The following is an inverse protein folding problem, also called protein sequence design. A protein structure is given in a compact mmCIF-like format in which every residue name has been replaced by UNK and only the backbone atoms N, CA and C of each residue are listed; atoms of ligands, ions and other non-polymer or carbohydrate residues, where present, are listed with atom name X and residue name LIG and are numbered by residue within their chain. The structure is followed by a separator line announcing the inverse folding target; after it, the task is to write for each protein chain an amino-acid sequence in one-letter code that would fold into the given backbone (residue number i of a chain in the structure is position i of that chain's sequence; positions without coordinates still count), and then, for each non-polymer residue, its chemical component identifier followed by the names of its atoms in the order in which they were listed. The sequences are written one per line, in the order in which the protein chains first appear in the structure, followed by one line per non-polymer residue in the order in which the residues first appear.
data_IF_381367021082
#
_entry.id   IF_381367021082
#
_cell.length_a   1.000
_cell.length_b   1.000
_cell.length_c   1.000
_cell.angle_alpha   90.00
_cell.angle_beta   90.00
_cell.angle_gamma   90.00
#
_symmetry.space_group_name_H-M   'P 1'
#
loop_
_entity.id
_entity.type
_entity.pdbx_description
1 polymer ?
#
# COMPACT_ATOMS: atom_id res chain seq x y z
N UNK A 1 -15.67 23.19 6.92
CA UNK A 1 -15.80 22.39 5.99
C UNK A 1 -14.74 22.53 5.75
N UNK A 2 -13.99 20.78 5.91
CA UNK A 2 -12.27 20.23 5.02
C UNK A 2 -12.61 19.22 4.63
N UNK A 3 -13.12 18.83 3.88
CA UNK A 3 -12.80 17.33 3.28
C UNK A 3 -11.70 17.67 2.83
N UNK A 4 -10.79 17.09 3.19
CA UNK A 4 -9.24 17.11 2.45
C UNK A 4 -8.46 15.97 3.48
N UNK A 5 -8.99 14.62 3.48
CA UNK A 5 -8.43 13.33 3.97
C UNK A 5 -8.68 13.04 2.68
N UNK A 6 -7.33 12.50 2.38
CA UNK A 6 -6.77 12.14 0.89
C UNK A 6 -5.06 11.05 1.23
N UNK A 7 -5.32 10.66 0.82
CA UNK A 7 -4.63 9.20 -0.14
C UNK A 7 -5.24 7.53 0.74
N UNK A 8 -5.60 7.01 -0.66
CA UNK A 8 -6.06 5.56 -0.06
C UNK A 8 -4.71 4.73 -0.04
N UNK A 9 -4.13 4.39 1.01
CA UNK A 9 -3.36 2.95 0.86
C UNK A 9 -3.73 1.89 0.61
N UNK A 10 -4.03 1.57 -0.55
CA UNK A 10 -4.65 -0.11 -0.76
C UNK A 10 -3.93 -1.14 -0.49
N UNK A 11 -3.50 -1.82 0.59
CA UNK A 11 -3.12 -3.12 1.29
C UNK A 11 -3.57 -4.24 0.99
N UNK A 12 -2.97 -4.95 -0.57
CA UNK A 12 -3.40 -5.87 -0.56
C UNK A 12 -2.60 -7.23 0.31
N UNK A 13 -2.84 -7.59 1.58
CA UNK A 13 -2.23 -8.24 2.39
C UNK A 13 -3.35 -9.81 2.70
N UNK A 14 -3.49 -10.42 1.58
CA UNK A 14 -3.96 -12.27 1.15
C UNK A 14 -4.98 -12.23 2.37
N UNK A 15 -5.97 -12.90 1.32
CA UNK A 15 -7.33 -13.95 2.24
C UNK A 15 -6.60 -14.71 3.49
N UNK A 16 -7.65 -14.99 4.48
CA UNK A 16 -7.87 -15.87 5.13
C UNK A 16 -7.82 -17.55 4.65
N UNK A 17 -6.74 -18.29 4.63
CA UNK A 17 -6.34 -19.49 4.46
C UNK A 17 -7.27 -20.39 5.04
N UNK A 18 -8.26 -20.59 4.98
CA UNK A 18 -9.17 -22.27 5.02
C UNK A 18 -8.92 -22.91 4.06
N UNK A 19 -7.86 -24.06 4.08
CA UNK A 19 -7.64 -25.44 3.58
C UNK A 19 -6.59 -25.75 2.73
N UNK A 20 -5.21 -25.95 2.88
CA UNK A 20 -4.56 -27.01 2.06
C UNK A 20 -4.87 -27.19 0.66
N UNK A 21 -3.39 -26.01 0.18
CA UNK A 21 -3.12 -26.56 -1.34
C UNK A 21 -1.80 -25.79 -1.69
N UNK A 22 -1.15 -26.16 -1.89
CA UNK A 22 0.25 -25.44 -2.20
C UNK A 22 0.71 -24.33 -2.51
N UNK A 23 0.68 -23.80 -1.40
CA UNK A 23 1.02 -22.11 -0.91
C UNK A 23 2.15 -21.20 -1.49
N UNK A 24 2.91 -20.11 -2.10
CA UNK A 24 3.67 -19.82 -1.98
C UNK A 24 3.36 -19.57 -0.80
N UNK A 25 4.57 -18.83 -0.26
CA UNK A 25 5.31 -18.71 1.87
C UNK A 25 4.69 -17.68 2.02
N UNK A 26 3.37 -17.77 2.82
CA UNK A 26 2.43 -16.82 3.77
C UNK A 26 3.28 -16.35 5.02
N UNK A 27 4.61 -16.19 4.48
CA UNK A 27 5.72 -15.49 5.07
C UNK A 27 5.22 -13.46 4.71
N UNK A 28 5.51 -13.45 3.93
CA UNK A 28 6.03 -11.85 3.63
C UNK A 28 5.06 -10.70 4.06
N UNK A 29 4.00 -10.99 3.26
CA UNK A 29 2.52 -10.46 3.67
C UNK A 29 2.62 -10.23 5.07
N UNK A 30 2.43 -10.89 5.93
CA UNK A 30 2.20 -11.36 7.43
C UNK A 30 3.82 -10.52 8.09
N UNK A 31 4.63 -10.99 7.34
CA UNK A 31 6.02 -10.33 8.33
C UNK A 31 5.70 -8.62 7.84
N UNK A 32 5.38 -8.19 6.97
CA UNK A 32 5.20 -7.05 6.21
C UNK A 32 4.59 -6.28 7.12
N UNK A 33 2.90 -7.10 7.53
CA UNK A 33 2.25 -6.45 8.32
C UNK A 33 2.51 -6.07 9.94
N UNK A 34 3.75 -6.75 10.56
CA UNK A 34 4.41 -6.76 11.44
C UNK A 34 5.01 -5.76 11.21
N UNK A 35 5.90 -5.26 10.28
CA UNK A 35 6.66 -4.09 10.73
C UNK A 35 6.20 -2.95 10.17
N UNK A 36 5.33 -2.72 9.17
CA UNK A 36 4.10 -1.58 9.46
C UNK A 36 3.49 -1.60 10.66
N UNK A 37 3.08 -2.08 11.51
CA UNK A 37 2.06 -1.81 12.36
C UNK A 37 3.47 -1.71 13.51
N UNK A 38 5.28 -2.68 13.87
CA UNK A 38 5.47 -1.89 14.29
C UNK A 38 6.59 -0.31 14.05
N UNK A 39 6.24 -0.11 12.96
CA UNK A 39 6.87 1.38 12.98
C UNK A 39 5.82 2.99 12.97
N UNK A 40 5.91 3.29 14.32
CA UNK A 40 5.40 4.44 14.87
C UNK A 40 4.99 5.52 13.96
N UNK A 41 6.13 6.02 13.35
CA UNK A 41 5.58 7.21 12.24
C UNK A 41 5.13 6.80 11.13
N UNK A 42 4.98 5.79 10.61
CA UNK A 42 3.98 4.85 9.63
C UNK A 42 2.75 4.87 10.20
N UNK A 43 2.59 4.44 11.63
CA UNK A 43 1.39 4.30 11.97
C UNK A 43 0.77 5.81 12.36
N UNK A 44 1.43 6.71 12.40
CA UNK A 44 1.24 8.44 12.69
C UNK A 44 0.46 8.32 11.73
N UNK A 45 1.61 8.70 10.52
CA UNK A 45 0.93 9.13 9.11
C UNK A 45 -0.30 8.41 8.99
N UNK A 46 -0.27 7.07 8.71
CA UNK A 46 -1.26 6.15 8.25
C UNK A 46 -3.11 6.23 8.99
N UNK A 47 -2.45 7.14 10.51
CA UNK A 47 -4.01 7.62 11.16
C UNK A 47 -4.02 9.07 10.98
N UNK A 48 -3.40 9.96 10.73
CA UNK A 48 -3.42 11.50 10.86
C UNK A 48 -3.62 12.04 9.50
N UNK A 49 -2.76 11.47 7.90
CA UNK A 49 -2.98 11.94 6.92
C UNK A 49 -3.62 11.10 6.17
N UNK A 50 -3.97 9.69 6.12
CA UNK A 50 -3.96 8.71 5.07
C UNK A 50 -5.37 7.87 5.80
N UNK A 51 -5.93 7.32 4.62
CA UNK A 51 -7.14 6.81 5.08
C UNK A 51 -6.56 5.50 4.21
N UNK A 52 -6.57 4.13 5.34
CA UNK A 52 -6.04 2.79 5.00
C UNK A 52 -7.11 2.24 4.25
N UNK A 53 -7.17 1.16 3.76
CA UNK A 53 -8.13 0.64 2.90
C UNK A 53 -7.53 -0.65 2.68
N UNK A 54 -7.41 -2.05 3.47
CA UNK A 54 -7.32 -3.46 3.51
C UNK A 54 -7.75 -3.81 2.39
N UNK A 55 -7.87 -4.73 1.73
CA UNK A 55 -8.22 -5.25 0.44
C UNK A 55 -8.50 -6.87 0.79
N UNK A 56 -8.93 -7.88 1.06
CA UNK A 56 -8.56 -9.31 1.96
C UNK A 56 -9.32 -10.17 0.25
N UNK A 57 -9.53 -9.37 -0.60
CA UNK A 57 -10.07 -10.17 -1.91
C UNK A 57 -9.44 -9.39 -3.20
N UNK A 58 -9.17 -9.92 -4.17
CA UNK A 58 -8.90 -9.05 -5.78
C UNK A 58 -10.14 -8.34 -6.06
N UNK A 59 -10.10 -7.06 -6.32
CA UNK A 59 -11.28 -6.44 -6.99
C UNK A 59 -11.12 -6.71 -8.61
N UNK A 60 -12.06 -6.64 -9.34
CA UNK A 60 -12.23 -6.31 -10.73
C UNK A 60 -11.87 -4.97 -11.18
N UNK A 61 -11.38 -4.00 -10.44
CA UNK A 61 -11.10 -2.89 -10.96
C UNK A 61 -9.82 -3.45 -11.66
N UNK A 62 -9.06 -2.96 -13.02
CA UNK A 62 -7.84 -2.99 -13.54
C UNK A 62 -6.32 -1.74 -12.70
N UNK A 63 -7.13 -0.88 -12.47
CA UNK A 63 -6.39 0.05 -12.19
C UNK A 63 -5.69 -0.69 -11.02
N UNK A 64 -6.28 -1.29 -10.42
CA UNK A 64 -5.30 -1.41 -8.85
C UNK A 64 -4.77 -2.85 -8.87
N UNK A 65 -4.12 -2.74 -10.17
CA UNK A 65 -3.80 -4.14 -10.40
C UNK A 65 -2.46 -3.71 -11.63
N UNK A 66 -1.86 -2.24 -11.79
CA UNK A 66 -0.89 -2.04 -13.39
C UNK A 66 -0.38 -2.59 -14.11
N UNK A 67 0.62 -3.20 -12.70
CA UNK A 67 1.52 -4.17 -13.06
C UNK A 67 1.67 -5.79 -13.12
N UNK A 68 0.21 -5.85 -12.81
CA UNK A 68 -0.11 -7.16 -12.04
C UNK A 68 -1.07 -7.46 -10.93
N UNK A 69 -1.20 -9.19 -10.71
CA UNK A 69 -2.11 -9.56 -9.44
C UNK A 69 -1.21 -10.53 -8.48
N UNK A 70 -0.19 -10.04 -7.66
CA UNK A 70 0.81 -10.62 -6.84
C UNK A 70 0.60 -9.61 -5.47
N UNK A 71 0.76 -10.38 -4.23
CA UNK A 71 0.80 -9.60 -2.78
C UNK A 71 2.10 -10.12 -2.13
N UNK A 72 2.67 -9.05 -1.78
CA UNK A 72 1.65 -8.08 -0.97
C UNK A 72 1.81 -7.01 -2.20
N UNK A 73 0.84 -5.92 -2.30
CA UNK A 73 0.47 -4.53 -2.76
C UNK A 73 0.26 -2.98 -2.21
N UNK A 74 0.99 -2.56 -2.18
CA UNK A 74 0.86 -1.13 -1.49
C UNK A 74 0.65 -0.27 -2.73
N UNK A 75 -0.78 0.65 -3.15
CA UNK A 75 -1.38 1.70 -3.67
C UNK A 75 -1.52 3.00 -3.45
N UNK A 76 -0.90 4.14 -3.78
CA UNK A 76 -1.23 5.19 -3.34
C UNK A 76 -2.67 5.65 -4.30
N UNK A 77 -3.72 6.06 -3.68
CA UNK A 77 -4.59 6.95 -4.66
C UNK A 77 -5.07 7.95 -4.50
N UNK A 78 -4.87 9.01 -5.71
CA UNK A 78 -5.22 10.95 -5.12
C UNK A 78 -6.73 10.92 -4.93
N UNK A 79 -7.52 12.09 -4.30
CA UNK A 79 -8.42 12.18 -4.37
C UNK A 79 -9.49 12.29 -5.53
N UNK A 80 -8.66 12.22 -7.11
CA UNK A 80 -9.26 12.56 -7.87
C UNK A 80 -8.98 11.07 -8.65
N UNK A 81 -9.53 10.12 -7.77
CA UNK A 81 -9.44 9.11 -7.62
C UNK A 81 -8.43 8.22 -8.58
N UNK A 82 -7.37 8.36 -8.61
CA UNK A 82 -5.98 8.21 -9.60
C UNK A 82 -5.14 7.27 -9.00
N UNK A 83 -4.74 6.35 -9.25
CA UNK A 83 -3.26 5.53 -8.81
C UNK A 83 -2.53 6.28 -9.27
N UNK A 84 -0.96 6.89 -7.71
CA UNK A 84 -0.60 7.20 -8.26
C UNK A 84 1.18 6.29 -9.10
N UNK A 85 0.93 6.22 -9.65
CA UNK A 85 1.97 5.49 -10.86
C UNK A 85 3.43 5.91 -10.75
N UNK A 86 3.83 7.23 -9.90
CA UNK A 86 5.04 7.93 -9.86
C UNK A 86 5.38 7.41 -8.49
N UNK A 87 4.81 6.51 -7.46
CA UNK A 87 4.90 6.13 -5.92
C UNK A 87 5.17 4.41 -6.43
N UNK A 88 6.48 4.11 -6.51
CA UNK A 88 6.66 3.15 -6.89
C UNK A 88 7.76 2.33 -5.55
N UNK A 89 8.23 1.26 -5.24
CA UNK A 89 8.75 0.56 -4.20
C UNK A 89 10.03 -0.17 -5.20
N UNK A 90 10.91 -0.14 -4.98
CA UNK A 90 12.31 -1.15 -5.01
C UNK A 90 12.62 -1.67 -6.61
N UNK A 91 11.40 -2.68 -6.55
CA UNK A 91 11.86 -3.72 -7.42
C UNK A 91 11.17 -3.55 -8.62
N UNK A 92 11.79 -3.72 -9.77
CA UNK A 92 11.04 -2.98 -10.86
C UNK A 92 10.30 -4.72 -12.16
N UNK A 93 10.18 -5.79 -11.24
CA UNK A 93 9.55 -6.71 -11.10
C UNK A 93 8.11 -6.55 -10.94
N UNK A 94 7.81 -6.25 -9.81
CA UNK A 94 6.78 -5.84 -8.60
C UNK A 94 6.81 -4.38 -8.33
N UNK A 95 6.60 -3.42 -8.68
CA UNK A 95 6.14 -2.14 -8.49
C UNK A 95 6.08 -1.11 -7.21
N UNK A 96 4.73 -2.37 -6.88
CA UNK A 96 4.50 -1.62 -5.86
C UNK A 96 3.90 -2.61 -4.29
N UNK A 97 5.35 -3.90 -4.72
CA UNK A 97 5.98 -4.64 -3.29
C UNK A 97 6.62 -4.02 -2.71
N UNK A 98 6.58 -4.42 -1.17
CA UNK A 98 7.40 -4.06 -0.03
C UNK A 98 8.12 -4.83 0.65
N UNK A 99 8.74 -5.15 0.99
CA UNK A 99 9.44 -5.91 1.71
C UNK A 99 9.63 -5.59 3.43
N UNK A 100 9.54 -6.28 4.70
CA UNK A 100 9.66 -5.59 6.04
C UNK A 100 10.86 -4.61 6.10
N UNK A 101 12.11 -4.80 5.09
CA UNK A 101 13.32 -4.40 4.95
C UNK A 101 13.49 -3.20 4.72
N UNK A 102 11.97 -2.84 3.81
CA UNK A 102 11.92 -1.26 2.95
C UNK A 102 11.01 -0.14 3.83
N UNK A 103 10.79 -0.81 4.76
CA UNK A 103 9.74 0.14 5.86
C UNK A 103 10.42 1.87 5.41
N UNK A 104 12.00 2.02 5.78
CA UNK A 104 12.24 3.47 5.43
C UNK A 104 11.65 3.76 3.92
N UNK A 105 11.82 3.06 3.07
CA UNK A 105 11.70 3.78 1.38
C UNK A 105 9.82 3.65 1.74
N UNK A 106 8.99 2.76 2.40
CA UNK A 106 7.81 3.43 2.38
C UNK A 106 7.55 4.81 3.10
N UNK A 107 8.15 4.69 4.17
CA UNK A 107 8.04 5.70 5.27
C UNK A 107 8.46 7.59 3.98
N UNK A 108 9.23 7.35 3.50
CA UNK A 108 9.53 8.02 1.94
C UNK A 108 8.23 8.56 1.27
N UNK A 109 8.00 6.94 0.91
CA UNK A 109 7.02 7.15 0.02
C UNK A 109 5.65 7.95 0.28
N UNK A 110 5.52 7.60 1.18
CA UNK A 110 4.26 8.36 1.89
C UNK A 110 4.39 9.83 2.50
N UNK A 111 5.69 9.99 2.64
CA UNK A 111 5.94 11.57 2.84
C UNK A 111 5.76 12.15 1.31
N UNK A 112 5.93 11.85 0.55
CA UNK A 112 5.93 11.93 -0.96
C UNK A 112 5.18 12.07 -1.20
N UNK A 113 4.09 10.91 -1.10
CA UNK A 113 2.59 11.26 -1.51
C UNK A 113 2.12 12.01 -0.96
N UNK A 114 2.58 12.79 0.45
CA UNK A 114 1.81 13.97 1.34
C UNK A 114 1.59 15.14 0.62
N UNK A 115 3.49 15.06 0.50
CA UNK A 115 3.74 16.48 -0.27
C UNK A 115 3.12 16.92 -1.53
N UNK A 116 2.91 15.93 -2.57
CA UNK A 116 1.72 15.90 -4.04
C UNK A 116 0.94 16.48 -3.91
N UNK A 117 0.03 16.36 -2.72
CA UNK A 117 -1.25 17.09 -2.60
C UNK A 117 -1.09 18.55 -2.25
N UNK A 118 -0.03 18.79 -1.99
CA UNK A 118 0.15 20.48 -0.92
C UNK A 118 0.83 21.23 -2.69
N UNK A 119 1.03 20.81 -3.62
CA UNK A 119 1.53 21.54 -4.42
C UNK A 119 0.53 21.46 -5.99
N UNK A 120 -0.44 20.33 -6.28
CA UNK A 120 -1.39 20.46 -6.97
C UNK A 120 -2.70 21.30 -7.01
N UNK A 121 -2.64 22.09 -4.92
CA UNK A 121 -3.99 22.61 -5.59
C UNK A 121 -3.51 24.47 -5.13
#
# INVERSE_FOLDING_TARGET
MQYQTLFCIVLFLTGVDSKKTKKPPQTLSRALKKAFAANENIQKMAQEDFIMLNLVHETTDKNLSPDGMYVPRILFVDPTMTVRADIIGRYSNHLYTYEPHDMPLLEENMKHAKALLKTEL
#
